data_IF_567396448541
#
_entry.id   IF_567396448541
#
_cell.length_a   1.000
_cell.length_b   1.000
_cell.length_c   1.000
_cell.angle_alpha   90.00
_cell.angle_beta   90.00
_cell.angle_gamma   90.00
#
_symmetry.space_group_name_H-M   'P 1'
#
loop_
_entity.id
_entity.type
_entity.pdbx_description
1 polymer ?
#
# COMPACT_ATOMS: atom_id res chain seq x y z
N UNK A 1 -11.55 7.47 8.46
CA UNK A 1 -12.03 6.86 7.11
C UNK A 1 -10.50 6.74 6.13
N UNK A 2 -10.32 6.39 5.14
CA UNK A 2 -9.17 6.53 4.12
C UNK A 2 -9.60 7.88 2.99
N UNK A 3 -8.60 8.61 2.98
CA UNK A 3 -9.17 10.04 2.11
C UNK A 3 -9.39 9.34 0.64
N UNK A 4 -10.54 9.80 0.21
CA UNK A 4 -10.83 9.30 -0.64
C UNK A 4 -9.97 9.89 -2.24
N UNK A 5 -9.62 11.25 -2.16
CA UNK A 5 -8.76 11.36 -3.04
C UNK A 5 -7.38 10.85 -3.22
N UNK A 6 -6.82 10.57 -1.91
CA UNK A 6 -5.28 10.02 -2.13
C UNK A 6 -5.82 8.75 -2.37
N UNK A 7 -6.35 7.28 -2.81
CA UNK A 7 -6.86 6.49 -2.87
C UNK A 7 -7.29 6.30 -4.50
N UNK A 8 -7.99 7.41 -4.89
CA UNK A 8 -7.73 7.92 -6.07
C UNK A 8 -6.70 7.46 -7.49
N UNK A 9 -5.98 8.98 -6.32
CA UNK A 9 -4.75 9.20 -7.15
C UNK A 9 -3.76 8.02 -6.77
N UNK A 10 -3.94 7.16 -6.14
CA UNK A 10 -3.04 5.92 -5.62
C UNK A 10 -3.26 4.65 -6.87
N UNK A 11 -4.88 4.98 -7.22
CA UNK A 11 -5.29 3.81 -8.40
C UNK A 11 -4.88 4.04 -10.16
N UNK A 12 -4.75 5.72 -9.57
CA UNK A 12 -4.48 6.41 -11.30
C UNK A 12 -3.04 5.94 -11.37
N UNK A 13 -2.11 6.12 -10.25
CA UNK A 13 -0.81 6.57 -10.43
C UNK A 13 -0.04 4.89 -11.04
N UNK A 14 -0.76 3.86 -10.13
CA UNK A 14 -0.39 2.37 -10.17
C UNK A 14 -0.94 2.01 -11.46
N UNK A 15 -1.92 2.20 -12.10
CA UNK A 15 -2.62 2.31 -13.16
C UNK A 15 -3.09 0.88 -12.97
N UNK A 16 -4.02 0.57 -12.21
CA UNK A 16 -4.49 -0.72 -10.81
C UNK A 16 -5.86 -0.58 -9.72
N UNK A 17 -6.76 -1.48 -9.87
CA UNK A 17 -7.71 -1.38 -9.22
C UNK A 17 -7.75 -1.74 -8.02
N UNK A 18 -7.85 -0.93 -7.04
CA UNK A 18 -7.79 -0.48 -4.97
C UNK A 18 -9.07 -1.31 -4.40
N UNK A 19 -8.96 -2.51 -3.81
CA UNK A 19 -10.04 -2.46 -2.95
C UNK A 19 -9.46 -2.33 -1.29
N UNK A 20 -10.67 -1.51 -0.81
CA UNK A 20 -10.26 -1.68 0.48
C UNK A 20 -10.90 -2.45 1.45
N UNK A 21 -9.98 -2.99 2.73
CA UNK A 21 -10.61 -3.74 3.48
C UNK A 21 -11.63 -3.26 4.52
N UNK A 22 -12.70 -4.36 4.54
CA UNK A 22 -13.32 -3.48 5.22
C UNK A 22 -13.85 -3.94 6.86
N UNK A 23 -12.58 -5.15 7.11
CA UNK A 23 -12.20 -4.86 8.68
C UNK A 23 -11.43 -3.84 9.59
N UNK A 24 -11.88 -3.41 10.41
CA UNK A 24 -11.68 -1.53 10.88
C UNK A 24 -10.59 -2.67 11.74
N UNK A 25 -9.91 -3.81 12.11
CA UNK A 25 -8.99 -4.45 13.15
C UNK A 25 -8.12 -6.20 12.01
N UNK A 26 -8.12 -5.01 11.17
CA UNK A 26 -7.04 -6.11 9.79
C UNK A 26 -5.98 -7.12 10.24
N UNK A 27 -5.59 -6.66 11.01
CA UNK A 27 -4.52 -7.57 11.73
C UNK A 27 -5.05 -8.31 12.62
N UNK A 28 -5.89 -8.66 13.45
CA UNK A 28 -6.98 -8.95 14.09
C UNK A 28 -7.37 -10.42 13.69
N UNK A 29 -7.93 -9.79 12.57
CA UNK A 29 -8.68 -10.61 11.63
C UNK A 29 -7.96 -11.62 11.05
N UNK A 30 -6.94 -11.51 10.33
CA UNK A 30 -6.16 -12.13 9.96
C UNK A 30 -5.46 -13.16 11.05
N UNK A 31 -5.07 -12.70 12.54
CA UNK A 31 -4.71 -13.68 13.02
C UNK A 31 -5.77 -15.11 13.76
N UNK A 32 -7.08 -13.98 13.90
CA UNK A 32 -8.47 -15.86 13.79
C UNK A 32 -8.37 -16.10 12.76
N UNK A 33 -8.18 -16.27 11.23
CA UNK A 33 -7.91 -16.52 10.35
C UNK A 33 -7.42 -18.10 10.33
N UNK A 34 -5.99 -17.58 11.19
CA UNK A 34 -5.03 -18.63 11.17
C UNK A 34 -5.23 -19.78 12.67
N UNK A 35 -6.13 -18.68 13.90
CA UNK A 35 -6.71 -19.55 14.64
C UNK A 35 -7.86 -20.53 14.36
N UNK A 36 -8.34 -20.31 13.81
CA UNK A 36 -9.32 -21.06 12.90
C UNK A 36 -8.72 -22.28 11.89
N UNK A 37 -7.93 -21.95 11.09
CA UNK A 37 -7.32 -23.25 10.90
C UNK A 37 -6.24 -23.76 11.30
N UNK A 38 -6.00 -23.11 12.52
CA UNK A 38 -4.94 -24.15 13.82
C UNK A 38 -6.57 -24.99 14.19
N UNK A 39 -7.55 -24.39 14.32
CA UNK A 39 -8.62 -25.71 14.74
C UNK A 39 -8.68 -26.84 13.91
N UNK A 40 -8.23 -26.50 13.01
CA UNK A 40 -9.19 -27.78 12.12
C UNK A 40 -10.56 -27.53 11.60
N UNK A 41 -11.23 -27.57 10.10
CA UNK A 41 -11.94 -28.14 9.86
C UNK A 41 -13.30 -29.04 10.68
N UNK A 42 -12.53 -30.20 11.00
CA UNK A 42 -13.50 -30.89 12.49
C UNK A 42 -13.75 -30.43 13.58
N UNK A 43 -13.37 -29.52 13.62
CA UNK A 43 -13.93 -28.57 15.02
C UNK A 43 -14.35 -27.30 14.68
N UNK A 44 -14.80 -27.28 13.44
CA UNK A 44 -15.57 -25.51 12.93
C UNK A 44 -14.51 -24.76 12.20
N UNK A 45 -13.29 -24.77 12.34
CA UNK A 45 -12.26 -24.61 12.04
C UNK A 45 -12.49 -24.70 9.60
N UNK A 46 -11.09 -24.65 9.25
CA UNK A 46 -10.72 -24.59 8.24
C UNK A 46 -9.23 -25.48 7.86
N UNK A 47 -9.13 -26.27 6.60
CA UNK A 47 -8.28 -26.71 6.50
C UNK A 47 -6.80 -26.05 5.76
N UNK A 48 -7.30 -25.27 5.36
CA UNK A 48 -6.30 -23.96 4.65
C UNK A 48 -6.66 -22.39 4.87
N UNK A 49 -5.72 -21.60 4.83
CA UNK A 49 -5.65 -20.20 5.00
C UNK A 49 -6.87 -19.71 3.56
N UNK A 50 -6.72 -20.05 2.99
CA UNK A 50 -6.66 -19.81 1.27
C UNK A 50 -9.08 -19.95 1.33
N UNK A 51 -8.57 -21.00 1.90
CA UNK A 51 -10.06 -21.67 2.49
C UNK A 51 -10.62 -20.48 3.62
N UNK A 52 -10.41 -20.52 4.62
CA UNK A 52 -10.20 -19.29 5.72
C UNK A 52 -10.44 -17.68 5.17
N UNK A 53 -9.60 -17.50 4.31
CA UNK A 53 -9.80 -16.59 3.62
C UNK A 53 -11.26 -15.72 2.22
N UNK A 54 -11.27 -17.12 1.83
CA UNK A 54 -12.68 -16.79 1.57
C UNK A 54 -13.88 -16.93 1.64
N UNK A 55 -14.38 -16.78 3.10
CA UNK A 55 -15.01 -16.97 4.15
C UNK A 55 -14.83 -15.83 4.44
N UNK A 56 -13.54 -15.30 5.86
CA UNK A 56 -13.56 -14.60 6.43
C UNK A 56 -13.28 -13.23 6.30
N UNK A 57 -12.17 -13.37 5.34
CA UNK A 57 -11.79 -11.82 4.76
C UNK A 57 -12.78 -10.73 3.86
N UNK A 58 -12.82 -9.60 4.15
CA UNK A 58 -14.06 -8.68 3.62
C UNK A 58 -13.21 -7.56 3.30
N UNK A 59 -13.98 -7.48 1.95
CA UNK A 59 -13.42 -5.86 1.01
C UNK A 59 -14.67 -4.83 1.38
N UNK A 60 -14.38 -3.43 1.49
CA UNK A 60 -16.27 -2.80 1.11
C UNK A 60 -16.14 -3.09 -0.55
N UNK A 61 -17.63 -2.41 -0.49
CA UNK A 61 -18.08 -2.50 -2.17
C UNK A 61 -16.86 -1.23 -2.93
N UNK A 62 -16.96 -0.80 -2.05
CA UNK A 62 -15.95 0.50 -3.27
C UNK A 62 -14.90 0.14 -3.60
N UNK A 63 -14.64 0.11 -4.92
CA UNK A 63 -13.84 -0.37 -5.44
C UNK A 63 -13.10 1.14 -6.35
N UNK A 64 -12.15 1.37 -6.45
CA UNK A 64 -11.38 2.90 -6.86
C UNK A 64 -10.51 2.13 -8.13
N UNK A 65 -10.78 2.81 -9.48
CA UNK A 65 -10.62 2.39 -10.58
C UNK A 65 -10.00 3.25 -10.90
N UNK A 66 -8.71 2.96 -12.02
CA UNK A 66 -8.18 3.92 -12.67
C UNK A 66 -8.82 4.44 -14.14
N UNK A 67 -8.47 5.75 -13.42
CA UNK A 67 -8.77 6.69 -14.44
C UNK A 67 -8.17 6.91 -15.77
N UNK A 68 -8.38 6.79 -17.01
CA UNK A 68 -7.35 6.51 -18.31
C UNK A 68 -7.20 7.99 -18.38
N UNK A 69 -7.66 8.86 -18.69
CA UNK A 69 -7.19 10.26 -18.82
C UNK A 69 -6.36 10.68 -17.53
N UNK A 70 -6.26 10.28 -16.37
CA UNK A 70 -5.37 10.64 -15.33
C UNK A 70 -4.28 9.87 -15.03
N UNK A 71 -4.21 8.42 -15.64
CA UNK A 71 -2.82 8.05 -15.75
C UNK A 71 -1.95 8.30 -16.64
N UNK A 72 -2.32 8.55 -18.45
CA UNK A 72 -1.75 9.15 -19.22
C UNK A 72 -0.92 10.32 -18.80
N UNK A 73 -1.53 11.23 -17.78
CA UNK A 73 -1.10 12.42 -17.00
C UNK A 73 -0.19 11.97 -16.09
N UNK A 74 -0.25 10.99 -14.94
CA UNK A 74 0.64 10.06 -13.93
C UNK A 74 1.66 9.57 -14.51
N UNK A 75 1.84 8.95 -15.31
CA UNK A 75 2.53 8.57 -16.17
C UNK A 75 4.22 9.69 -16.37
N UNK A 76 3.36 10.67 -17.13
CA UNK A 76 4.58 11.60 -17.20
C UNK A 76 5.27 12.29 -16.00
N UNK A 77 4.57 12.45 -15.06
CA UNK A 77 4.90 13.12 -13.70
C UNK A 77 5.69 12.21 -13.07
N UNK A 78 5.46 10.77 -13.48
CA UNK A 78 6.33 9.72 -12.91
C UNK A 78 7.48 9.36 -13.29
N UNK A 79 7.92 9.71 -14.34
CA UNK A 79 8.46 9.81 -15.23
C UNK A 79 9.85 10.71 -14.37
N UNK A 80 9.48 12.50 -14.34
CA UNK A 80 9.97 13.41 -13.19
C UNK A 80 10.29 12.86 -12.34
N UNK A 81 9.09 12.12 -11.69
CA UNK A 81 9.40 12.10 -10.15
C UNK A 81 10.61 11.24 -10.10
N UNK A 82 10.81 9.97 -11.16
CA UNK A 82 11.88 8.96 -11.32
C UNK A 82 12.86 9.39 -11.55
N UNK A 83 13.17 9.88 -12.13
CA UNK A 83 14.62 11.29 -12.96
C UNK A 83 14.83 11.67 -11.54
N UNK A 84 14.10 12.50 -10.49
CA UNK A 84 14.69 13.53 -9.40
C UNK A 84 15.14 12.56 -8.03
N UNK A 85 14.22 10.85 -7.99
CA UNK A 85 14.18 9.88 -7.30
C UNK A 85 15.75 9.19 -7.47
N UNK A 86 16.42 9.21 -8.39
CA UNK A 86 17.19 9.03 -8.68
C UNK A 86 18.93 9.80 -8.64
N UNK A 87 18.31 11.06 -8.96
CA UNK A 87 19.28 12.16 -8.90
C UNK A 87 19.72 12.25 -7.92
N UNK A 88 18.60 12.29 -6.34
CA UNK A 88 19.04 12.11 -4.90
C UNK A 88 19.26 11.31 -4.11
N UNK A 89 18.75 10.28 -4.56
CA UNK A 89 18.48 9.00 -4.10
C UNK A 89 19.77 7.49 -4.53
N UNK A 90 20.59 8.00 -5.37
CA UNK A 90 20.95 7.09 -5.66
C UNK A 90 22.72 7.36 -6.29
N UNK A 91 23.00 8.58 -5.77
CA UNK A 91 24.12 8.98 -5.63
C UNK A 91 24.33 10.37 -6.92
N UNK A 92 23.76 10.21 -7.88
CA UNK A 92 23.92 11.54 -8.80
C UNK A 92 23.86 13.15 -7.94
N UNK A 93 23.19 13.32 -7.23
CA UNK A 93 23.57 14.05 -6.25
C UNK A 93 23.22 14.01 -4.37
N UNK A 94 24.15 13.96 -3.62
CA UNK A 94 23.86 13.21 -2.38
C UNK A 94 23.94 14.67 -1.27
N UNK A 95 23.31 15.75 -1.97
CA UNK A 95 23.09 16.37 -1.55
C UNK A 95 22.41 16.79 -0.05
N UNK A 96 21.30 15.88 -0.18
CA UNK A 96 20.63 15.98 0.89
C UNK A 96 21.34 15.47 2.42
N UNK A 97 22.03 14.31 1.87
CA UNK A 97 23.25 13.90 3.46
C UNK A 97 23.66 15.01 3.75
N UNK A 98 24.73 15.62 2.45
CA UNK A 98 25.62 16.85 2.83
C UNK A 98 24.73 17.56 3.61
N UNK A 99 23.84 18.09 3.74
CA UNK A 99 22.97 19.38 4.36
C UNK A 99 22.43 18.81 5.45
N UNK A 100 22.55 17.92 5.72
CA UNK A 100 21.97 16.90 7.16
C UNK A 100 23.68 16.78 7.77
N UNK A 101 24.28 16.44 7.47
CA UNK A 101 25.61 16.35 8.08
C UNK A 101 26.22 17.87 8.89
N UNK A 102 25.63 18.84 7.48
CA UNK A 102 26.66 20.17 8.15
C UNK A 102 25.56 20.85 8.44
N UNK A 103 24.03 20.44 9.09
CA UNK A 103 23.21 20.79 9.84
C UNK A 103 23.55 20.29 11.85
N UNK A 104 24.30 19.10 11.38
CA UNK A 104 24.29 18.46 12.64
C UNK A 104 25.80 18.93 13.22
N UNK A 105 27.14 19.08 12.57
CA UNK A 105 27.84 20.39 12.86
C UNK A 105 27.85 21.54 13.16
N UNK A 106 26.95 21.97 12.75
CA UNK A 106 26.87 23.54 13.21
C UNK A 106 25.67 23.47 14.82
N UNK A 107 25.58 22.14 15.10
CA UNK A 107 24.63 22.15 15.97
C UNK A 107 25.10 21.49 17.32
N UNK A 108 26.73 21.21 17.24
CA UNK A 108 27.25 21.08 18.34
C UNK A 108 28.57 22.07 18.36
#
# INVERSE_FOLDING_TARGET
>A
EKDEFMMQIYSDVTNREIRIAASPQTPALGSAMFGAVAAGKEKGGYDSIVEAAKYMAKVKDKVYKPDSQNVEVYDKLYAEYKLLHDYFGRGGNDVMKRLKNIKKEARE
#
